data_IF_351443294131
#
_entry.id   IF_351443294131
#
_cell.length_a   1.000
_cell.length_b   1.000
_cell.length_c   1.000
_cell.angle_alpha   90.00
_cell.angle_beta   90.00
_cell.angle_gamma   90.00
#
_symmetry.space_group_name_H-M   'P 1'
#
loop_
_entity.id
_entity.type
_entity.pdbx_description
1 polymer ?
#
# COMPACT_ATOMS: atom_id res chain seq x y z
N UNK A 1 3.50 7.72 -9.21
CA UNK A 1 3.71 8.91 -8.34
C UNK A 1 4.28 8.05 -7.45
N UNK A 2 5.74 9.26 -6.60
CA UNK A 2 6.28 8.30 -5.36
C UNK A 2 5.41 9.42 -4.41
N UNK A 3 5.54 9.43 -3.01
CA UNK A 3 5.19 10.10 -2.37
C UNK A 3 5.89 10.01 -0.94
N UNK A 4 6.03 10.57 -0.20
CA UNK A 4 6.66 10.24 1.08
C UNK A 4 5.66 10.99 2.30
N UNK A 5 5.52 10.27 3.76
CA UNK A 5 4.99 9.89 4.45
C UNK A 5 5.11 11.81 4.77
N UNK A 6 4.16 12.36 4.96
CA UNK A 6 4.30 13.68 5.20
C UNK A 6 5.30 14.74 4.16
N UNK A 7 5.38 14.21 3.29
CA UNK A 7 6.57 14.93 2.74
C UNK A 7 6.23 16.10 1.69
N UNK A 8 6.94 16.08 0.72
CA UNK A 8 6.42 17.85 -0.17
C UNK A 8 5.58 17.32 -0.67
N UNK A 9 4.12 17.95 -1.32
CA UNK A 9 2.91 17.76 -2.28
C UNK A 9 3.74 17.89 -3.16
N UNK A 10 2.81 17.13 -4.27
CA UNK A 10 2.62 17.02 -6.14
C UNK A 10 1.94 17.30 -6.01
N UNK A 11 1.98 17.93 -8.05
CA UNK A 11 0.72 18.01 -8.58
C UNK A 11 -0.24 16.78 -8.76
N UNK A 12 -0.86 16.72 -9.25
CA UNK A 12 -2.34 15.71 -9.46
C UNK A 12 -3.25 16.44 -10.84
N UNK A 13 -3.50 15.43 -11.45
CA UNK A 13 -4.67 16.06 -12.57
C UNK A 13 -5.78 16.69 -12.24
N UNK A 14 -5.28 17.97 -12.74
CA UNK A 14 -7.14 18.96 -11.96
C UNK A 14 -8.37 18.41 -12.54
N UNK A 15 -8.21 17.60 -13.63
CA UNK A 15 -9.69 17.32 -14.50
C UNK A 15 -10.37 15.67 -13.77
N UNK A 16 -9.36 14.98 -13.16
CA UNK A 16 -9.43 13.79 -12.63
C UNK A 16 -9.69 13.96 -10.85
N UNK A 17 -9.23 15.22 -10.33
CA UNK A 17 -9.49 15.28 -8.87
C UNK A 17 -10.36 14.91 -8.09
N UNK A 18 -11.33 15.29 -8.39
CA UNK A 18 -12.59 15.45 -7.71
C UNK A 18 -12.87 14.15 -7.67
N UNK A 19 -13.11 13.17 -8.83
CA UNK A 19 -13.39 11.70 -9.11
C UNK A 19 -12.51 10.89 -8.12
N UNK A 20 -11.21 11.51 -7.70
CA UNK A 20 -10.05 10.61 -6.90
C UNK A 20 -10.54 11.20 -5.84
N UNK A 21 -10.97 12.34 -5.04
CA UNK A 21 -11.24 13.05 -3.68
C UNK A 21 -12.04 11.45 -3.72
N UNK A 22 -13.28 11.65 -4.25
CA UNK A 22 -14.46 10.22 -3.69
C UNK A 22 -14.20 9.08 -3.78
N UNK A 23 -13.05 8.28 -4.13
CA UNK A 23 -12.99 7.49 -4.60
C UNK A 23 -12.27 7.03 -3.25
N UNK A 24 -10.78 7.78 -3.39
CA UNK A 24 -10.35 8.28 -1.84
C UNK A 24 -11.15 8.00 -0.43
N UNK A 25 -12.11 8.35 -0.18
CA UNK A 25 -12.91 8.76 0.44
C UNK A 25 -13.64 7.26 0.30
N UNK A 26 -14.31 6.58 -0.47
CA UNK A 26 -14.95 5.05 -0.31
C UNK A 26 -14.34 4.33 0.39
N UNK A 27 -12.77 4.45 -0.42
CA UNK A 27 -11.67 3.11 -0.21
C UNK A 27 -11.61 3.26 1.40
N UNK A 28 -11.18 4.77 1.97
CA UNK A 28 -11.34 4.95 3.30
C UNK A 28 -12.56 4.49 4.37
N UNK A 29 -14.32 4.72 3.59
CA UNK A 29 -15.25 3.84 4.45
C UNK A 29 -15.34 2.75 4.54
N UNK A 30 -14.66 1.69 3.08
CA UNK A 30 -14.43 0.36 3.27
C UNK A 30 -13.33 0.35 3.70
N UNK A 31 -12.26 0.31 4.64
CA UNK A 31 -10.74 -0.18 5.14
C UNK A 31 -11.13 -1.42 6.05
N UNK A 32 -11.78 -1.24 6.65
CA UNK A 32 -12.31 -1.97 7.63
C UNK A 32 -13.16 -3.64 7.07
N UNK A 33 -13.46 -3.61 5.42
CA UNK A 33 -14.52 -4.53 5.29
C UNK A 33 -14.24 -6.28 5.29
N UNK A 34 -12.45 -6.13 5.03
CA UNK A 34 -12.00 -7.36 5.16
C UNK A 34 -11.62 -7.99 6.50
N UNK A 35 -11.96 -7.42 7.59
CA UNK A 35 -11.27 -7.94 8.61
C UNK A 35 -13.07 -8.11 9.84
N UNK A 36 -12.88 -8.85 10.37
CA UNK A 36 -14.56 -9.25 11.13
C UNK A 36 -14.55 -8.45 12.62
N UNK A 37 -14.39 -7.13 11.96
CA UNK A 37 -14.10 -5.53 13.61
C UNK A 37 -15.00 -4.69 12.74
N UNK A 38 -16.52 -5.24 12.61
CA UNK A 38 -17.63 -4.86 12.92
C UNK A 38 -17.98 -3.98 13.78
N UNK A 39 -17.12 -3.96 15.24
CA UNK A 39 -16.85 -2.72 16.37
C UNK A 39 -16.12 -2.10 16.09
N UNK A 40 -15.34 -1.84 15.22
CA UNK A 40 -14.72 -0.39 14.74
C UNK A 40 -15.69 0.37 13.92
N UNK A 41 -16.72 0.20 13.29
CA UNK A 41 -17.53 0.76 12.00
C UNK A 41 -18.50 1.40 12.99
N UNK A 42 -18.94 1.62 14.04
CA UNK A 42 -19.64 2.44 15.18
C UNK A 42 -18.45 3.82 15.95
N UNK A 43 -17.63 3.56 15.98
CA UNK A 43 -16.67 4.84 16.28
C UNK A 43 -16.20 5.26 15.10
N UNK A 44 -16.50 5.49 14.23
CA UNK A 44 -16.51 6.53 13.20
C UNK A 44 -17.20 8.10 13.39
N UNK A 45 -15.83 8.82 14.41
CA UNK A 45 -16.05 10.22 14.61
C UNK A 45 -15.43 11.38 13.67
N UNK A 46 -14.83 10.53 13.07
CA UNK A 46 -14.26 11.07 11.30
C UNK A 46 -14.39 10.87 10.32
N UNK A 47 -15.61 10.75 9.35
CA UNK A 47 -15.83 10.72 8.32
C UNK A 47 -15.04 10.78 6.70
N UNK A 48 -13.68 11.76 7.43
CA UNK A 48 -12.92 11.81 6.63
C UNK A 48 -11.85 11.54 6.26
N UNK A 49 -11.29 10.92 4.72
CA UNK A 49 -10.16 9.89 4.44
C UNK A 49 -8.91 10.71 5.20
N UNK A 50 -7.97 9.72 5.70
CA UNK A 50 -6.55 10.43 6.71
C UNK A 50 -5.34 9.43 5.29
N UNK A 51 -5.70 9.05 4.29
CA UNK A 51 -4.51 8.70 3.71
C UNK A 51 -3.96 10.36 3.03
N UNK A 52 -4.27 10.87 2.62
CA UNK A 52 -3.82 12.26 1.85
C UNK A 52 -4.31 13.29 2.31
N UNK A 53 -3.32 14.53 1.91
CA UNK A 53 -4.27 16.02 1.94
C UNK A 53 -3.97 16.47 0.43
N UNK A 54 -5.44 17.03 0.50
CA UNK A 54 -5.62 17.41 -0.89
C UNK A 54 -5.49 19.06 -0.36
N UNK A 55 -4.65 19.88 -1.35
CA UNK A 55 -4.78 21.12 -1.32
C UNK A 55 -4.14 21.65 -2.74
N UNK A 56 -5.32 22.47 -3.21
CA UNK A 56 -5.65 22.73 -4.69
C UNK A 56 -5.48 21.35 -5.66
N UNK A 57 -5.06 21.08 -6.49
CA UNK A 57 -4.42 20.30 -7.58
C UNK A 57 -3.13 19.74 -6.64
N UNK A 58 -2.51 19.82 -5.49
CA UNK A 58 -1.51 19.59 -4.60
C UNK A 58 -2.48 18.03 -4.46
N UNK A 59 -1.00 17.03 -4.17
CA UNK A 59 -1.45 16.11 -2.83
C UNK A 59 -0.05 15.96 -2.31
N UNK A 60 -0.60 15.61 -0.89
CA UNK A 60 0.59 14.91 0.03
C UNK A 60 0.13 13.69 1.11
N UNK A 61 1.22 12.75 1.02
CA UNK A 61 0.99 11.67 2.10
C UNK A 61 0.71 12.10 3.36
N UNK A 62 -0.10 11.80 4.53
CA UNK A 62 -0.07 11.34 5.43
C UNK A 62 0.55 10.31 6.33
N UNK A 63 0.32 10.32 7.67
CA UNK A 63 0.85 8.49 8.10
C UNK A 63 0.29 7.79 8.01
N UNK A 64 0.04 7.21 6.79
CA UNK A 64 0.18 6.04 6.11
C UNK A 64 1.13 5.36 5.08
N UNK A 65 1.45 4.33 5.32
CA UNK A 65 2.23 3.59 3.97
C UNK A 65 1.87 2.80 2.85
N UNK A 66 2.15 2.25 2.03
CA UNK A 66 1.13 1.78 0.68
C UNK A 66 0.99 2.04 -0.33
N UNK A 67 0.33 1.69 -1.53
CA UNK A 67 0.20 1.74 -2.27
C UNK A 67 -1.62 2.28 -2.94
N UNK A 68 -1.86 3.33 -3.55
CA UNK A 68 -3.13 3.57 -4.44
C UNK A 68 -3.34 3.71 -5.71
N UNK A 69 -3.93 2.91 -6.67
CA UNK A 69 -4.03 2.45 -7.69
C UNK A 69 -5.35 3.05 -8.20
N UNK A 70 -5.39 4.32 -8.78
CA UNK A 70 -6.72 4.79 -9.72
C UNK A 70 -6.39 4.95 -10.90
N UNK A 71 -7.37 4.45 -11.57
CA UNK A 71 -7.04 4.55 -13.06
C UNK A 71 -5.65 4.50 -13.22
N UNK A 72 -4.62 4.94 -14.51
CA UNK A 72 -3.67 4.55 -14.90
C UNK A 72 -2.48 5.50 -14.26
N UNK A 73 -3.14 5.88 -12.87
CA UNK A 73 -1.99 6.66 -11.93
C UNK A 73 -2.07 5.78 -10.42
N UNK A 74 -0.56 5.02 -10.66
CA UNK A 74 -0.23 4.38 -9.24
C UNK A 74 0.58 5.59 -8.22
N UNK A 75 0.02 5.53 -7.38
CA UNK A 75 0.68 6.60 -6.41
C UNK A 75 1.08 5.52 -4.90
N UNK A 76 2.27 5.93 -4.65
CA UNK A 76 3.16 4.92 -3.38
C UNK A 76 3.51 5.70 -2.62
N UNK A 77 3.19 5.46 -1.14
CA UNK A 77 3.00 6.51 0.01
C UNK A 77 4.43 5.82 0.67
N UNK A 78 5.68 6.16 0.75
CA UNK A 78 7.10 5.71 1.07
C UNK A 78 7.24 6.41 2.63
N UNK A 79 7.71 5.47 3.36
CA UNK A 79 7.51 5.66 5.32
C UNK A 79 8.67 7.28 5.13
N UNK A 80 8.69 8.02 6.29
CA UNK A 80 9.40 8.89 6.27
C UNK A 80 10.59 8.46 6.27
N UNK A 81 10.63 7.59 7.21
CA UNK A 81 12.54 7.40 7.33
C UNK A 81 13.11 6.92 6.53
N UNK A 82 12.72 6.75 5.16
CA UNK A 82 13.40 6.34 3.60
C UNK A 82 13.78 8.24 3.70
N UNK A 83 15.04 8.34 4.03
CA UNK A 83 15.94 9.40 3.52
C UNK A 83 16.35 9.71 2.61
N UNK A 84 17.29 11.13 2.23
CA UNK A 84 17.36 11.36 0.85
C UNK A 84 18.46 10.25 0.62
N UNK A 85 19.31 9.89 1.18
CA UNK A 85 20.60 9.30 0.69
C UNK A 85 19.76 7.54 0.07
N UNK A 86 18.80 7.39 -0.13
CA UNK A 86 18.07 6.22 -0.88
C UNK A 86 17.66 6.38 -2.38
N UNK A 87 18.82 5.74 -3.12
CA UNK A 87 18.13 6.20 -4.88
C UNK A 87 16.76 5.35 -5.16
N UNK A 88 16.23 6.69 -5.96
CA UNK A 88 14.38 6.83 -6.19
C UNK A 88 14.32 5.50 -6.75
N UNK A 89 15.26 4.38 -7.41
CA UNK A 89 14.93 2.89 -8.02
C UNK A 89 15.09 2.06 -7.12
N UNK A 90 15.56 2.22 -6.03
CA UNK A 90 16.09 1.30 -4.96
C UNK A 90 14.58 1.36 -3.77
N UNK A 91 13.80 2.65 -4.32
CA UNK A 91 12.79 2.67 -2.82
C UNK A 91 11.64 1.71 -2.79
N UNK A 92 11.29 0.93 -3.91
CA UNK A 92 10.35 -0.38 -3.89
C UNK A 92 11.01 -1.52 -3.16
N UNK A 93 12.35 -1.45 -3.25
CA UNK A 93 12.81 -2.99 -2.53
C UNK A 93 13.34 -2.54 -1.59
N UNK A 94 13.64 -1.46 -1.18
CA UNK A 94 13.53 -0.76 0.48
C UNK A 94 12.36 -0.89 1.25
N UNK A 95 11.41 -0.06 0.47
CA UNK A 95 9.81 -0.33 0.75
C UNK A 95 9.45 -2.36 1.10
N UNK A 96 9.25 -3.07 0.26
CA UNK A 96 9.14 -4.48 0.62
C UNK A 96 9.74 -5.34 1.50
N UNK A 97 11.50 -4.78 1.57
CA UNK A 97 12.28 -5.74 2.62
C UNK A 97 12.06 -5.19 3.90
N UNK A 98 11.68 -3.58 4.31
CA UNK A 98 11.78 -3.35 5.80
C UNK A 98 9.62 -4.14 6.26
N UNK A 99 8.82 -4.19 5.07
CA UNK A 99 7.56 -4.38 5.08
C UNK A 99 7.75 -6.07 5.61
N UNK A 100 8.73 -7.02 5.20
CA UNK A 100 8.66 -8.09 5.14
C UNK A 100 9.07 -8.36 6.08
N UNK A 101 9.95 -7.49 6.73
CA UNK A 101 11.14 -7.80 8.20
C UNK A 101 9.43 -6.99 9.27
N UNK A 102 9.59 -5.86 9.35
CA UNK A 102 7.72 -5.84 10.57
C UNK A 102 6.74 -6.75 9.87
N UNK A 103 6.82 -7.70 8.83
CA UNK A 103 5.35 -8.07 9.20
C UNK A 103 5.82 -9.66 9.43
N UNK A 104 6.96 -10.02 9.39
CA UNK A 104 7.36 -11.32 10.19
C UNK A 104 7.14 -11.54 11.83
N UNK A 105 7.31 -10.45 12.12
CA UNK A 105 7.26 -9.51 13.36
C UNK A 105 5.40 -9.49 14.18
N UNK A 106 4.93 -9.66 13.10
CA UNK A 106 3.14 -9.71 13.50
C UNK A 106 2.56 -10.77 14.11
N UNK A 107 2.35 -10.89 14.90
CA UNK A 107 0.91 -11.66 15.11
C UNK A 107 -0.42 -12.20 14.25
N UNK A 108 -0.45 -10.96 13.72
CA UNK A 108 -1.95 -10.75 13.08
C UNK A 108 -1.69 -11.39 11.81
N UNK A 109 -0.91 -11.37 10.97
CA UNK A 109 -0.72 -12.01 9.16
C UNK A 109 1.05 -12.88 9.89
N UNK A 110 0.81 -14.01 9.73
CA UNK A 110 1.73 -15.07 9.23
C UNK A 110 1.92 -14.89 7.76
N UNK A 111 2.97 -14.16 7.35
CA UNK A 111 3.40 -14.50 6.03
C UNK A 111 4.23 -15.42 5.57
N UNK A 112 4.35 -16.24 4.39
CA UNK A 112 5.14 -16.98 3.90
C UNK A 112 6.74 -16.07 4.00
N UNK A 113 7.72 -17.01 4.17
CA UNK A 113 9.06 -16.83 4.22
C UNK A 113 9.30 -16.45 2.91
N UNK A 114 9.90 -15.40 2.19
CA UNK A 114 10.16 -15.06 1.01
C UNK A 114 11.47 -14.60 0.87
N UNK A 115 12.54 -15.01 0.27
CA UNK A 115 13.39 -14.75 0.02
C UNK A 115 13.50 -13.58 -0.95
N UNK A 116 13.09 -12.30 -0.52
CA UNK A 116 13.26 -10.90 -1.05
C UNK A 116 14.69 -10.54 -1.99
N UNK A 117 15.45 -10.97 -2.08
CA UNK A 117 16.65 -11.10 -2.65
C UNK A 117 16.81 -11.78 -4.10
N UNK A 118 15.84 -12.91 -4.08
CA UNK A 118 16.16 -13.40 -5.56
C UNK A 118 15.08 -13.61 -6.37
N UNK A 119 13.55 -13.20 -5.60
CA UNK A 119 12.56 -13.36 -6.22
C UNK A 119 11.96 -12.01 -6.54
N UNK A 120 12.56 -10.93 -6.38
CA UNK A 120 12.04 -9.60 -7.10
C UNK A 120 12.77 -9.22 -7.62
N UNK A 121 12.68 -8.68 -8.81
CA UNK A 121 13.77 -7.68 -10.29
C UNK A 121 13.54 -6.42 -9.94
N UNK A 122 14.35 -5.75 -10.49
CA UNK A 122 14.68 -4.29 -9.44
C UNK A 122 13.61 -3.05 -10.63
N UNK A 123 12.96 -4.27 -11.39
CA UNK A 123 11.70 -3.07 -12.52
C UNK A 123 10.68 -3.17 -11.63
N UNK A 124 10.26 -3.94 -10.78
CA UNK A 124 9.04 -4.26 -10.09
C UNK A 124 8.58 -3.37 -9.08
N UNK A 125 7.50 -2.87 -9.66
CA UNK A 125 6.49 -1.35 -8.49
C UNK A 125 6.06 -2.24 -7.30
N UNK A 126 6.05 -1.62 -5.70
CA UNK A 126 5.37 -2.03 -5.04
C UNK A 126 4.32 -3.07 -4.75
N UNK A 127 3.36 -2.67 -5.77
CA UNK A 127 1.94 -3.40 -5.92
C UNK A 127 2.62 -4.61 -6.76
N UNK A 128 3.02 -5.02 -7.62
CA UNK A 128 3.30 -6.00 -8.20
C UNK A 128 4.20 -7.16 -7.55
N UNK A 129 4.91 -6.78 -6.77
CA UNK A 129 5.67 -7.23 -5.09
C UNK A 129 4.72 -7.65 -4.71
N UNK A 130 3.50 -7.05 -4.32
CA UNK A 130 2.75 -7.86 -3.73
C UNK A 130 1.46 -9.24 -4.36
N UNK A 131 1.28 -8.54 -5.24
CA UNK A 131 1.08 -9.53 -6.14
C UNK A 131 1.68 -10.80 -6.69
N UNK A 132 2.91 -10.85 -6.63
CA UNK A 132 3.77 -11.95 -6.40
C UNK A 132 3.81 -12.85 -5.67
N UNK A 133 3.99 -12.03 -4.18
CA UNK A 133 3.77 -12.95 -3.02
C UNK A 133 2.47 -13.25 -2.65
N UNK A 134 1.14 -12.65 -3.32
CA UNK A 134 0.20 -13.61 -3.36
C UNK A 134 -0.35 -14.65 -3.90
N UNK A 135 0.17 -14.41 -5.35
CA UNK A 135 0.79 -15.47 -6.42
C UNK A 135 1.05 -16.73 -6.16
N UNK A 136 2.37 -16.57 -5.33
CA UNK A 136 3.15 -17.32 -4.76
C UNK A 136 2.86 -18.21 -3.95
N UNK A 137 2.38 -17.63 -2.84
CA UNK A 137 1.65 -18.03 -1.49
C UNK A 137 0.57 -18.99 -1.83
N UNK A 138 -0.17 -18.41 -3.03
CA UNK A 138 -1.47 -19.51 -3.42
C UNK A 138 -1.03 -20.58 -4.23
N UNK A 139 -0.19 -20.53 -4.83
CA UNK A 139 -0.03 -21.68 -5.79
C UNK A 139 0.56 -22.91 -4.91
N UNK A 140 1.46 -21.99 -3.70
CA UNK A 140 1.93 -23.36 -3.13
C UNK A 140 0.82 -24.03 -1.86
N UNK A 141 0.30 -22.79 -1.79
CA UNK A 141 -1.24 -23.41 -0.94
C UNK A 141 -1.71 -25.00 -1.33
N UNK A 142 -2.31 -24.23 -3.30
CA UNK A 142 -3.12 -25.11 -3.87
C UNK A 142 -2.30 -26.25 -4.46
N UNK A 143 -1.10 -26.06 -4.44
CA UNK A 143 0.12 -27.50 -4.66
C UNK A 143 -0.19 -28.60 -3.86
N UNK A 144 0.10 -27.84 -2.07
CA UNK A 144 0.76 -28.66 -1.05
C UNK A 144 -0.48 -29.66 -0.13
N UNK A 145 -1.64 -28.29 0.06
CA UNK A 145 -3.18 -28.82 -0.39
C UNK A 145 -3.77 -28.40 -0.78
N UNK A 146 -4.15 -29.24 -1.81
CA UNK A 146 -5.07 -29.28 -3.01
C UNK A 146 -6.48 -29.25 -1.77
N UNK A 147 -7.84 -28.63 -2.24
CA UNK A 147 -8.77 -28.73 -1.94
C UNK A 147 -9.45 -29.64 -2.41
N UNK A 148 -9.37 -30.41 -1.37
CA UNK A 148 -9.72 -31.78 -1.91
C UNK A 148 -11.68 -31.60 -1.24
N UNK A 149 -12.44 -31.39 -2.58
CA UNK A 149 -14.07 -31.29 -1.74
C UNK A 149 -14.75 -32.73 -1.37
#
# INVERSE_FOLDING_TARGET
>A
MKLKEFGKPIEFPIERLQRFKIFIQEAWNKRYSLYDDSSLYTQQENNKQQFLIFDENLIKGRNYIGFICYEDIPITIYPKIFDKNIEENLLDTYLITNLMYWLKRTKRVKLPTIDTKFDLNKENNFLEILIYIFSKHTYDLIYTKPFNC
#
